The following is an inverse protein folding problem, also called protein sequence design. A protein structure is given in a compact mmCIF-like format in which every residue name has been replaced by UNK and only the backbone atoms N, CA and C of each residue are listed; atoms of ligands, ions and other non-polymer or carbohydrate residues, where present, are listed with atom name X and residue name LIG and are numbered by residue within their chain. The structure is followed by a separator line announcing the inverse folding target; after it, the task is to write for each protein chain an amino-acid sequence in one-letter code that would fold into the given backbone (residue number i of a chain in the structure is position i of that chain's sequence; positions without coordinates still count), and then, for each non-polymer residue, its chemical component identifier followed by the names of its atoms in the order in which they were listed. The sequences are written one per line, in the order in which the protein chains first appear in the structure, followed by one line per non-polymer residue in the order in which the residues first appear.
data_IF_826197781782
#
_entry.id   IF_826197781782
#
_cell.length_a   1.000
_cell.length_b   1.000
_cell.length_c   1.000
_cell.angle_alpha   90.00
_cell.angle_beta   90.00
_cell.angle_gamma   90.00
#
_symmetry.space_group_name_H-M   'P 1'
#
loop_
_entity.id
_entity.type
_entity.pdbx_description
1 polymer ?
#
# COMPACT_ATOMS: atom_id res chain seq x y z
N UNK A 1 43.52 12.29 -8.50
CA UNK A 1 42.48 11.44 -8.78
C UNK A 1 41.36 12.10 -7.76
N UNK A 2 40.78 12.85 -7.99
CA UNK A 2 39.82 13.13 -7.18
C UNK A 2 38.47 12.39 -7.23
N UNK A 3 38.24 12.16 -5.23
CA UNK A 3 37.34 11.30 -4.71
C UNK A 3 36.27 11.68 -5.68
N UNK A 4 35.47 11.08 -5.91
CA UNK A 4 33.78 11.21 -6.38
C UNK A 4 33.36 11.23 -5.28
N UNK A 5 33.17 12.38 -4.02
CA UNK A 5 31.99 12.10 -2.78
C UNK A 5 30.76 11.90 -4.16
N UNK A 6 30.42 10.41 -3.40
CA UNK A 6 28.67 10.29 -4.19
C UNK A 6 27.91 10.96 -2.79
N UNK A 7 27.47 12.29 -3.18
CA UNK A 7 26.69 12.58 -2.27
C UNK A 7 25.52 11.88 -2.04
N UNK A 8 25.22 10.74 -1.00
CA UNK A 8 23.89 10.05 -0.11
C UNK A 8 23.43 11.30 0.49
N UNK A 9 21.59 11.39 -0.08
CA UNK A 9 21.09 12.20 1.29
C UNK A 9 20.94 11.38 2.35
N UNK A 10 21.75 11.53 3.48
CA UNK A 10 21.00 11.46 4.59
C UNK A 10 19.27 11.88 5.35
N UNK A 11 18.81 11.33 5.76
CA UNK A 11 17.84 11.46 6.29
C UNK A 11 17.65 13.03 6.83
N UNK A 12 17.28 14.12 6.21
CA UNK A 12 17.30 15.47 6.46
C UNK A 12 15.71 15.03 7.51
N UNK A 13 15.95 15.17 8.68
CA UNK A 13 14.36 14.67 9.44
C UNK A 13 13.57 16.48 8.66
N UNK A 14 12.10 16.54 8.61
CA UNK A 14 11.58 17.27 8.18
C UNK A 14 11.64 18.38 9.15
N UNK A 15 12.34 19.25 8.18
CA UNK A 15 12.73 21.08 8.99
C UNK A 15 11.46 21.50 9.61
N UNK A 16 10.48 21.00 10.09
CA UNK A 16 8.94 21.62 10.46
C UNK A 16 9.07 21.26 11.92
N UNK A 17 10.28 21.06 12.80
CA UNK A 17 10.35 20.92 14.22
C UNK A 17 11.84 21.26 14.70
N UNK A 18 12.75 21.37 14.37
CA UNK A 18 13.92 22.18 14.90
C UNK A 18 13.55 23.25 15.50
N UNK A 19 12.87 23.09 16.64
CA UNK A 19 13.32 24.02 17.67
C UNK A 19 14.71 23.37 18.31
N UNK A 20 15.32 24.87 17.93
CA UNK A 20 16.01 24.94 19.08
C UNK A 20 16.09 25.53 20.29
N UNK A 21 15.01 24.27 21.23
CA UNK A 21 15.09 25.17 22.48
C UNK A 21 15.51 23.83 23.15
N UNK A 22 16.39 24.74 23.92
CA UNK A 22 16.50 24.05 25.43
C UNK A 22 18.01 23.38 25.73
N UNK A 23 18.63 23.28 25.48
CA UNK A 23 20.13 22.76 25.18
C UNK A 23 21.16 23.27 26.43
N UNK A 24 20.61 24.34 26.86
CA UNK A 24 21.13 24.98 27.97
C UNK A 24 20.65 24.74 29.22
N UNK A 25 19.54 24.03 29.45
CA UNK A 25 18.19 23.41 30.42
C UNK A 25 17.95 22.17 31.17
N UNK A 26 18.47 21.41 30.23
CA UNK A 26 18.65 20.29 30.81
C UNK A 26 18.96 19.62 32.01
N UNK A 27 18.49 18.84 32.49
CA UNK A 27 18.75 18.53 34.10
C UNK A 27 20.76 17.80 33.87
N UNK A 28 21.55 18.15 34.53
CA UNK A 28 22.90 17.69 34.45
C UNK A 28 22.56 16.09 34.70
N UNK A 29 21.71 15.68 35.36
CA UNK A 29 21.50 14.19 35.98
C UNK A 29 21.41 13.48 34.41
N UNK A 30 20.36 14.16 33.41
CA UNK A 30 19.44 14.24 32.11
C UNK A 30 20.88 13.40 31.42
N UNK A 31 21.47 14.88 31.15
CA UNK A 31 22.69 15.10 30.12
C UNK A 31 24.29 13.81 30.69
N UNK A 32 24.11 13.87 32.11
CA UNK A 32 25.09 12.00 32.18
C UNK A 32 24.96 11.20 31.77
N UNK A 33 23.47 10.76 32.18
CA UNK A 33 22.45 9.34 31.80
C UNK A 33 23.37 8.95 30.19
N UNK A 34 22.14 9.99 29.46
CA UNK A 34 22.73 10.57 28.01
C UNK A 34 24.07 9.79 27.64
N UNK A 35 25.14 11.06 28.00
CA UNK A 35 26.25 10.69 27.73
C UNK A 35 26.67 8.76 27.58
N UNK A 36 26.35 8.67 29.11
CA UNK A 36 26.46 7.20 29.55
C UNK A 36 25.90 5.65 29.36
N UNK A 37 24.64 6.32 27.94
CA UNK A 37 23.93 5.50 27.06
C UNK A 37 24.55 5.67 25.82
N UNK A 38 25.34 6.12 25.37
CA UNK A 38 25.67 7.16 23.83
C UNK A 38 26.02 5.85 23.04
N UNK A 39 27.23 4.89 23.65
CA UNK A 39 27.29 3.65 23.35
C UNK A 39 26.36 2.85 22.64
N UNK A 40 25.79 2.51 23.64
CA UNK A 40 24.29 1.90 23.54
C UNK A 40 23.39 2.02 22.10
N UNK A 41 23.35 3.48 22.54
CA UNK A 41 22.71 3.96 21.16
C UNK A 41 23.32 3.84 19.58
N UNK A 42 24.72 3.91 19.64
CA UNK A 42 25.49 3.68 18.24
C UNK A 42 25.72 1.74 17.78
N UNK A 43 25.56 1.27 19.21
CA UNK A 43 25.34 -0.26 18.88
C UNK A 43 24.37 -0.51 18.67
N UNK A 44 22.51 0.07 18.84
CA UNK A 44 21.76 -0.16 18.40
C UNK A 44 21.31 0.00 17.32
N UNK A 45 21.73 1.50 16.61
CA UNK A 45 21.90 1.43 15.62
C UNK A 45 22.48 0.99 14.59
N UNK A 46 23.78 0.47 14.80
CA UNK A 46 24.29 0.02 13.87
C UNK A 46 23.66 -1.51 13.51
N UNK A 47 22.61 -1.66 14.52
CA UNK A 47 21.88 -3.55 14.26
C UNK A 47 20.52 -2.88 13.55
N UNK A 48 19.73 -1.87 13.87
CA UNK A 48 18.85 -1.13 12.80
C UNK A 48 19.07 -1.21 11.44
N UNK A 49 20.62 -0.54 11.27
CA UNK A 49 21.22 -0.35 9.83
C UNK A 49 21.28 -1.72 9.01
N UNK A 50 21.94 -2.90 9.85
CA UNK A 50 21.62 -4.05 9.41
C UNK A 50 20.28 -4.14 9.11
N UNK A 51 19.25 -4.16 9.62
CA UNK A 51 17.73 -5.00 9.13
C UNK A 51 17.11 -4.01 8.42
N UNK A 52 17.58 -2.68 8.71
CA UNK A 52 16.65 -1.54 7.73
C UNK A 52 17.58 -1.39 6.13
N UNK A 53 18.48 -2.40 5.75
CA UNK A 53 19.56 -2.18 4.77
C UNK A 53 20.01 -0.70 4.06
N UNK A 54 20.57 0.21 5.53
CA UNK A 54 21.15 1.57 5.41
C UNK A 54 22.72 1.62 5.71
N UNK A 55 23.13 0.60 5.69
CA UNK A 55 24.44 0.31 6.01
C UNK A 55 25.22 0.77 4.73
N UNK A 56 26.00 1.45 5.12
CA UNK A 56 27.03 1.77 4.32
C UNK A 56 27.75 1.37 2.76
N UNK A 57 27.56 -0.06 2.98
CA UNK A 57 27.64 -0.64 2.13
C UNK A 57 26.54 -2.04 2.05
N UNK A 58 25.99 -1.79 1.01
CA UNK A 58 24.63 -2.85 0.60
C UNK A 58 24.45 -3.89 0.66
N UNK A 59 25.78 -3.99 -0.36
CA UNK A 59 26.25 -5.30 -0.92
C UNK A 59 26.54 -6.53 0.31
N UNK A 60 27.54 -5.88 1.10
CA UNK A 60 28.15 -6.25 2.71
C UNK A 60 27.54 -6.97 3.60
N UNK A 61 25.72 -6.41 3.55
CA UNK A 61 24.25 -6.97 4.30
C UNK A 61 24.64 -7.73 3.22
N UNK A 62 23.65 -7.99 2.32
CA UNK A 62 23.62 -9.05 1.32
C UNK A 62 23.96 -10.55 1.54
N UNK A 63 25.53 -10.12 1.45
CA UNK A 63 26.53 -11.28 1.60
C UNK A 63 26.00 -11.99 2.92
N UNK A 64 25.89 -11.15 3.77
CA UNK A 64 25.56 -11.31 5.30
C UNK A 64 24.30 -12.62 5.51
N UNK A 65 23.51 -11.74 4.90
CA UNK A 65 22.07 -12.94 4.71
C UNK A 65 22.02 -13.88 4.08
N UNK A 66 23.23 -13.93 2.68
CA UNK A 66 23.12 -14.86 1.70
C UNK A 66 24.08 -15.97 2.70
N UNK A 67 25.26 -15.70 3.47
CA UNK A 67 25.42 -16.54 4.17
C UNK A 67 25.39 -17.35 5.52
N UNK A 68 23.93 -16.40 5.93
CA UNK A 68 23.26 -16.82 6.83
C UNK A 68 21.63 -17.45 6.38
N UNK A 69 21.62 -17.38 5.71
CA UNK A 69 20.41 -18.25 4.20
C UNK A 69 21.76 -19.73 3.95
N UNK A 70 22.50 -19.80 4.03
CA UNK A 70 23.50 -20.88 3.32
C UNK A 70 23.57 -21.70 4.49
N UNK A 71 24.28 -21.10 5.73
CA UNK A 71 24.28 -22.08 6.97
C UNK A 71 22.65 -22.37 7.36
N UNK A 72 21.13 -22.00 7.30
CA UNK A 72 20.31 -22.62 7.40
C UNK A 72 19.82 -23.60 6.50
N UNK A 73 20.12 -23.33 4.89
CA UNK A 73 20.39 -24.31 3.86
C UNK A 73 21.04 -25.58 4.18
N UNK A 74 22.20 -25.61 4.55
CA UNK A 74 23.44 -26.74 4.83
C UNK A 74 23.69 -26.88 6.78
N UNK A 75 21.99 -26.63 7.35
CA UNK A 75 22.16 -26.97 8.79
C UNK A 75 22.95 -28.22 8.93
N UNK A 76 22.60 -29.43 8.71
CA UNK A 76 23.43 -30.58 8.90
C UNK A 76 25.00 -30.21 9.19
N UNK A 77 25.69 -29.65 8.21
CA UNK A 77 27.06 -29.85 8.14
C UNK A 77 27.13 -28.05 8.82
N UNK A 78 26.40 -26.91 9.16
CA UNK A 78 27.11 -26.14 10.14
C UNK A 78 26.48 -26.58 11.24
N UNK A 79 25.87 -27.43 11.60
CA UNK A 79 25.62 -28.39 12.87
C UNK A 79 27.18 -28.75 14.03
N UNK A 80 27.74 -29.57 12.70
CA UNK A 80 29.40 -29.92 13.12
C UNK A 80 30.15 -28.54 13.32
N UNK A 81 30.20 -27.43 13.05
CA UNK A 81 30.91 -26.19 13.34
C UNK A 81 30.16 -25.48 14.13
N UNK A 82 29.02 -25.88 14.79
CA UNK A 82 28.24 -25.04 15.32
C UNK A 82 29.16 -24.01 16.47
N UNK A 83 29.55 -24.79 17.30
CA UNK A 83 30.73 -24.43 18.17
C UNK A 83 31.41 -23.58 17.76
N UNK A 84 32.19 -23.75 16.76
CA UNK A 84 33.60 -22.93 16.22
C UNK A 84 32.78 -21.58 16.10
N UNK A 85 31.58 -21.74 15.05
CA UNK A 85 30.71 -20.38 14.48
C UNK A 85 30.45 -19.67 15.63
N UNK A 86 29.43 -19.93 16.84
CA UNK A 86 29.16 -19.33 17.68
C UNK A 86 30.66 -18.70 18.76
N UNK A 87 31.55 -19.18 18.52
CA UNK A 87 32.80 -19.10 19.04
C UNK A 87 33.41 -17.67 18.48
N UNK A 88 33.62 -17.45 17.11
CA UNK A 88 33.81 -16.54 16.24
C UNK A 88 32.48 -15.52 16.42
N UNK A 89 31.39 -15.73 16.15
CA UNK A 89 30.64 -14.38 16.41
C UNK A 89 30.61 -14.05 17.52
N UNK A 90 31.19 -14.51 19.00
CA UNK A 90 30.93 -14.27 20.39
C UNK A 90 32.00 -13.10 20.43
N UNK A 91 33.02 -13.47 19.77
CA UNK A 91 33.90 -12.87 19.74
C UNK A 91 33.98 -12.17 18.86
N UNK A 92 33.45 -11.57 17.94
CA UNK A 92 33.69 -10.76 16.75
C UNK A 92 32.69 -9.53 17.70
N UNK A 93 31.87 -9.67 18.10
CA UNK A 93 30.63 -9.32 18.67
C UNK A 93 31.62 -8.64 20.34
N UNK A 94 32.08 -9.10 20.67
CA UNK A 94 32.89 -8.51 22.08
C UNK A 94 33.97 -7.36 21.89
N UNK A 95 34.51 -8.04 19.98
CA UNK A 95 35.71 -7.01 19.91
C UNK A 95 35.13 -5.78 19.16
N UNK A 96 33.68 -5.46 18.53
CA UNK A 96 32.96 -5.13 18.12
C UNK A 96 32.12 -3.53 19.00
N UNK A 97 31.57 -4.80 20.48
CA UNK A 97 31.32 -3.54 21.47
C UNK A 97 32.68 -2.42 21.81
N UNK A 98 33.81 -3.20 22.50
CA UNK A 98 35.15 -2.88 22.72
C UNK A 98 35.76 -1.83 22.24
N UNK A 99 35.33 -1.78 20.59
CA UNK A 99 35.76 -0.78 19.65
C UNK A 99 35.18 0.45 19.49
N UNK A 100 33.46 -0.01 19.90
CA UNK A 100 32.74 1.04 20.35
C UNK A 100 33.26 1.66 21.40
N UNK A 101 33.23 1.17 22.50
CA UNK A 101 33.43 1.57 23.72
C UNK A 101 35.00 2.80 23.46
N UNK A 102 35.79 2.26 23.27
CA UNK A 102 37.04 2.68 23.22
C UNK A 102 37.12 3.90 21.93
N UNK A 103 36.03 4.04 21.52
CA UNK A 103 35.99 5.18 19.62
C UNK A 103 35.66 6.10 20.66
N UNK A 104 33.96 6.05 21.57
CA UNK A 104 33.53 6.91 22.51
C UNK A 104 34.39 7.27 23.45
N UNK A 105 35.29 6.64 24.39
CA UNK A 105 36.32 7.04 25.18
C UNK A 105 37.77 7.90 24.57
N UNK A 106 38.09 8.12 22.92
CA UNK A 106 38.61 9.02 22.37
C UNK A 106 38.04 10.34 22.15
N UNK A 107 36.58 10.38 21.88
CA UNK A 107 35.73 11.01 21.01
C UNK A 107 34.72 11.21 22.02
N UNK A 108 34.83 12.06 22.88
CA UNK A 108 33.31 12.66 23.55
C UNK A 108 32.59 13.48 22.76
N UNK A 109 31.15 12.66 22.57
CA UNK A 109 30.42 13.27 22.18
C UNK A 109 29.82 14.72 22.10
N UNK A 110 29.42 15.58 21.64
CA UNK A 110 28.42 16.35 21.91
C UNK A 110 27.28 15.88 22.67
N UNK A 111 26.08 17.16 23.07
CA UNK A 111 24.87 16.63 23.12
C UNK A 111 23.87 16.61 22.10
N UNK A 112 24.23 17.56 21.15
CA UNK A 112 23.63 17.21 19.67
C UNK A 112 24.22 15.90 18.96
N UNK A 113 25.29 15.61 18.83
CA UNK A 113 25.73 14.41 18.37
C UNK A 113 24.75 13.30 18.83
N UNK A 114 24.49 13.59 20.13
CA UNK A 114 23.56 11.95 21.22
C UNK A 114 21.95 12.45 20.86
N UNK A 115 21.56 13.37 20.70
CA UNK A 115 20.41 13.80 20.21
C UNK A 115 19.54 13.38 18.78
N UNK A 116 21.16 13.53 17.96
CA UNK A 116 21.10 13.29 16.21
C UNK A 116 20.82 11.30 16.54
N UNK A 117 21.78 10.59 17.24
CA UNK A 117 21.90 9.27 17.25
C UNK A 117 20.75 8.77 17.72
N UNK A 118 19.80 9.26 18.78
CA UNK A 118 19.05 8.61 19.48
C UNK A 118 17.71 9.21 18.20
N UNK A 119 17.85 10.36 17.42
CA UNK A 119 16.49 10.93 16.19
C UNK A 119 16.29 9.69 15.29
N UNK A 120 17.68 9.48 14.89
CA UNK A 120 18.21 8.63 13.60
C UNK A 120 17.60 6.81 14.53
N UNK A 121 18.22 6.50 15.73
CA UNK A 121 17.45 5.41 16.27
C UNK A 121 15.87 5.34 15.74
N UNK A 122 14.97 6.27 16.61
CA UNK A 122 13.49 6.18 16.53
C UNK A 122 13.10 6.87 15.09
N UNK A 123 13.40 6.73 14.21
CA UNK A 123 13.18 7.03 12.86
C UNK A 123 13.28 5.53 12.45
N UNK A 124 14.33 5.04 12.29
CA UNK A 124 14.81 3.50 11.95
C UNK A 124 13.67 2.60 12.68
N UNK A 125 13.53 2.83 13.99
CA UNK A 125 12.66 2.32 14.70
C UNK A 125 11.01 2.14 14.54
N UNK A 126 10.51 3.55 14.23
CA UNK A 126 9.23 3.89 13.65
C UNK A 126 9.40 3.38 12.22
N UNK A 127 10.57 3.15 11.23
CA UNK A 127 10.16 2.67 9.84
C UNK A 127 9.44 1.08 9.59
N UNK A 128 10.71 0.78 10.57
CA UNK A 128 10.13 -0.81 11.22
C UNK A 128 9.12 -1.09 11.47
N UNK A 129 8.18 -0.28 12.55
CA UNK A 129 7.14 -0.53 12.96
C UNK A 129 5.73 -0.32 12.55
N UNK A 130 6.42 1.34 11.37
CA UNK A 130 5.03 1.84 10.47
C UNK A 130 4.70 0.77 9.88
N UNK A 131 4.36 -0.87 9.37
CA UNK A 131 3.59 -1.35 8.38
C UNK A 131 2.76 -2.69 9.71
N UNK A 132 3.07 -2.50 11.31
CA UNK A 132 2.26 -3.00 12.19
C UNK A 132 1.68 -1.76 12.79
N UNK A 133 1.71 -0.51 12.86
CA UNK A 133 0.97 0.29 13.63
C UNK A 133 -0.74 0.57 13.11
N UNK A 134 -0.84 0.53 11.86
CA UNK A 134 -1.98 0.88 11.14
C UNK A 134 -2.41 -0.47 10.88
N UNK A 135 -2.76 -1.34 11.34
CA UNK A 135 -3.02 -3.08 10.60
C UNK A 135 -4.60 -2.59 11.84
N UNK A 136 -5.96 -2.69 11.41
CA UNK A 136 -6.73 -2.76 11.66
C UNK A 136 -7.05 -4.25 11.08
N UNK A 137 -7.16 -5.15 12.01
CA UNK A 137 -7.94 -6.62 11.91
C UNK A 137 -9.15 -6.58 11.14
N UNK A 138 -9.00 -7.13 10.23
CA UNK A 138 -9.69 -7.01 9.03
C UNK A 138 -9.97 -8.75 9.32
N UNK A 139 -10.89 -9.57 9.98
CA UNK A 139 -10.85 -11.16 10.17
C UNK A 139 -11.46 -11.68 8.90
N UNK A 140 -12.45 -11.16 8.26
CA UNK A 140 -13.16 -11.71 6.98
C UNK A 140 -12.20 -11.38 6.06
N UNK A 141 -11.24 -10.53 5.72
CA UNK A 141 -10.24 -10.46 4.51
C UNK A 141 -8.76 -11.15 5.10
N UNK A 142 -8.78 -11.52 6.38
CA UNK A 142 -7.74 -12.45 6.64
C UNK A 142 -8.15 -13.70 6.71
N UNK A 143 -9.32 -14.52 6.64
CA UNK A 143 -9.90 -15.93 6.67
C UNK A 143 -9.72 -16.05 5.09
N UNK A 144 -10.07 -14.88 3.91
CA UNK A 144 -10.26 -14.89 3.00
C UNK A 144 -8.83 -15.27 2.32
N UNK A 145 -7.79 -14.67 2.35
CA UNK A 145 -6.21 -14.62 2.27
C UNK A 145 -5.66 -15.52 2.34
N UNK A 146 -5.97 -16.48 3.49
CA UNK A 146 -5.61 -17.51 4.00
C UNK A 146 -6.18 -19.36 3.16
N UNK A 147 -7.66 -18.89 2.91
CA UNK A 147 -8.14 -19.87 2.38
C UNK A 147 -7.54 -19.59 0.81
N UNK A 148 -6.98 -18.29 -0.33
CA UNK A 148 -6.83 -18.52 -1.52
C UNK A 148 -5.36 -18.88 -1.13
N UNK A 149 -4.77 -18.56 -0.46
CA UNK A 149 -3.09 -18.19 -0.08
C UNK A 149 -2.45 -19.63 0.28
N UNK A 150 -2.98 -20.42 0.99
CA UNK A 150 -2.91 -21.86 1.54
C UNK A 150 -2.90 -22.62 0.26
N UNK A 151 -3.45 -22.78 -0.43
CA UNK A 151 -3.65 -24.28 -1.83
C UNK A 151 -2.82 -23.84 -2.35
N UNK A 152 -2.25 -22.27 -2.46
CA UNK A 152 -1.47 -22.05 -3.70
C UNK A 152 0.21 -22.18 -2.71
N UNK A 153 0.31 -22.45 -1.72
CA UNK A 153 1.46 -22.81 -1.05
C UNK A 153 1.75 -24.02 -0.87
N UNK A 154 0.57 -25.00 -0.73
CA UNK A 154 0.69 -26.22 -0.74
C UNK A 154 0.84 -26.78 -2.13
N UNK A 155 0.54 -26.36 -3.28
CA UNK A 155 0.67 -26.80 -4.38
C UNK A 155 2.48 -26.66 -5.03
N UNK A 156 2.71 -25.07 -4.35
CA UNK A 156 3.93 -24.65 -4.71
C UNK A 156 4.76 -25.94 -4.11
N UNK A 157 4.82 -26.20 -2.76
CA UNK A 157 5.64 -27.08 -2.26
C UNK A 157 5.78 -28.54 -2.33
N UNK A 158 3.97 -28.75 -2.76
CA UNK A 158 4.27 -30.02 -3.87
C UNK A 158 4.85 -30.65 -4.96
N UNK A 159 5.04 -29.42 -6.04
CA UNK A 159 5.30 -29.41 -7.26
C UNK A 159 6.43 -29.25 -7.87
N UNK A 160 6.91 -27.53 -7.28
CA UNK A 160 7.95 -26.64 -7.63
C UNK A 160 9.21 -27.29 -6.93
N UNK A 161 9.10 -27.31 -5.33
CA UNK A 161 10.01 -26.88 -4.42
C UNK A 161 10.26 -27.71 -2.84
N UNK A 162 11.73 -28.17 -2.77
CA UNK A 162 11.29 -28.75 -1.57
C UNK A 162 11.18 -27.99 -0.35
N UNK A 163 10.55 -28.04 0.48
CA UNK A 163 10.40 -27.57 1.70
C UNK A 163 11.44 -26.54 2.01
N UNK A 164 12.63 -26.96 2.36
CA UNK A 164 14.23 -26.26 2.39
C UNK A 164 14.32 -25.12 1.41
N UNK A 165 14.29 -25.62 0.63
CA UNK A 165 14.60 -23.82 -0.71
C UNK A 165 13.00 -23.40 -0.11
N UNK A 166 12.14 -23.54 -0.21
CA UNK A 166 10.73 -22.64 -0.05
C UNK A 166 11.09 -21.86 1.25
N UNK A 167 11.19 -22.61 2.09
CA UNK A 167 12.09 -21.52 3.48
C UNK A 167 12.64 -20.87 3.54
N UNK A 168 14.03 -21.23 2.89
CA UNK A 168 15.02 -20.30 2.74
C UNK A 168 14.80 -19.02 1.86
N UNK A 169 13.93 -18.85 0.55
CA UNK A 169 13.49 -18.13 -0.57
C UNK A 169 12.79 -16.91 0.63
N UNK A 170 11.60 -17.57 0.96
CA UNK A 170 10.40 -16.83 2.11
C UNK A 170 11.51 -15.60 3.32
N UNK A 171 12.69 -16.47 3.99
CA UNK A 171 13.29 -15.98 4.97
C UNK A 171 14.15 -14.88 4.15
N UNK A 172 14.32 -15.05 2.52
CA UNK A 172 15.40 -14.34 2.07
C UNK A 172 14.72 -13.09 1.86
N UNK A 173 13.09 -13.29 0.96
CA UNK A 173 12.30 -12.36 0.90
C UNK A 173 11.75 -10.79 1.62
N UNK A 174 11.67 -11.80 3.15
CA UNK A 174 11.62 -10.98 4.15
C UNK A 174 12.46 -10.18 4.98
N UNK A 175 13.95 -10.54 4.39
CA UNK A 175 15.14 -10.03 4.77
C UNK A 175 15.43 -9.05 3.86
N UNK A 176 15.02 -9.22 2.81
CA UNK A 176 15.25 -7.86 1.39
C UNK A 176 14.03 -6.95 1.48
N UNK A 177 12.98 -7.04 2.44
CA UNK A 177 11.89 -6.18 2.07
C UNK A 177 12.17 -4.60 2.35
N UNK A 178 13.13 -4.32 3.07
CA UNK A 178 13.50 -2.91 4.10
C UNK A 178 14.95 -2.83 2.27
N UNK A 179 15.02 -3.18 1.46
CA UNK A 179 16.23 -3.27 0.97
C UNK A 179 15.69 -1.94 -0.53
N UNK A 180 16.37 -0.96 -0.49
CA UNK A 180 15.73 -0.06 -1.59
C UNK A 180 15.73 -0.33 -3.37
N UNK A 181 17.06 -1.75 -3.51
CA UNK A 181 16.39 -2.43 -4.53
C UNK A 181 15.14 -3.18 -4.49
N UNK A 182 14.91 -3.82 -3.28
CA UNK A 182 13.71 -4.68 -3.32
C UNK A 182 12.41 -3.84 -3.56
N UNK A 183 12.36 -2.55 -2.35
CA UNK A 183 11.37 -1.86 -2.49
C UNK A 183 11.18 -1.13 -3.91
N UNK A 184 12.05 -0.40 -4.60
CA UNK A 184 12.29 0.45 -5.82
C UNK A 184 11.62 -1.06 -7.20
N UNK A 185 12.31 -2.01 -6.56
CA UNK A 185 11.16 -3.21 -7.94
C UNK A 185 9.94 -3.76 -7.55
N UNK A 186 9.29 -3.43 -6.90
CA UNK A 186 7.80 -3.54 -5.91
C UNK A 186 7.35 -2.22 -6.15
N UNK A 187 7.85 -1.37 -6.46
CA UNK A 187 6.93 0.11 -6.33
C UNK A 187 6.79 -0.04 -7.83
N UNK A 188 8.02 -0.10 -8.80
CA UNK A 188 7.83 -0.28 -10.54
C UNK A 188 6.85 -1.62 -10.67
N UNK A 189 6.68 -2.69 -10.14
CA UNK A 189 5.49 -3.76 -10.19
C UNK A 189 4.56 -3.14 -10.21
N UNK A 190 4.06 -2.28 -9.18
CA UNK A 190 3.09 -1.82 -8.79
C UNK A 190 2.12 -0.50 -9.73
N UNK A 191 3.19 -0.19 -10.40
CA UNK A 191 2.30 0.63 -11.30
C UNK A 191 2.27 -0.03 -12.17
N UNK A 192 2.21 -1.62 -12.70
CA UNK A 192 1.71 -2.29 -13.71
C UNK A 192 -0.08 -2.24 -13.01
N UNK A 193 -0.59 -2.49 -13.80
CA UNK A 193 -2.35 -2.43 -14.07
C UNK A 193 -2.79 -4.16 -13.43
N UNK A 194 -2.06 -4.98 -14.20
CA UNK A 194 -1.81 -6.18 -13.99
C UNK A 194 -1.41 -6.76 -12.67
N UNK A 195 -0.07 -6.32 -12.17
CA UNK A 195 -0.24 -6.77 -10.84
C UNK A 195 -0.77 -6.06 -9.77
N UNK A 196 -1.47 -4.99 -9.65
CA UNK A 196 -2.52 -4.57 -8.81
C UNK A 196 -3.63 -5.53 -8.90
N UNK A 197 -3.96 -5.70 -10.20
CA UNK A 197 -5.64 -6.33 -10.38
C UNK A 197 -5.29 -7.77 -9.84
N UNK A 198 -3.87 -8.64 -9.81
CA UNK A 198 -3.88 -9.80 -9.22
C UNK A 198 -3.84 -9.61 -7.54
N UNK A 199 -2.77 -8.75 -7.18
CA UNK A 199 -2.88 -8.22 -5.71
C UNK A 199 -4.83 -7.82 -4.86
N UNK A 200 -5.12 -7.15 -6.05
CA UNK A 200 -6.54 -6.90 -4.84
C UNK A 200 -7.65 -8.06 -5.49
N UNK A 201 -6.87 -9.39 -6.04
CA UNK A 201 -7.74 -10.47 -6.35
C UNK A 201 -7.76 -11.20 -5.39
N UNK A 202 -6.55 -11.64 -4.65
CA UNK A 202 -6.12 -12.13 -3.68
C UNK A 202 -6.47 -11.79 -2.20
N UNK A 203 -6.51 -10.32 -2.09
CA UNK A 203 -6.89 -9.35 -1.28
C UNK A 203 -8.49 -9.73 -0.64
N UNK A 204 -9.59 -9.76 -2.10
CA UNK A 204 -11.01 -9.91 -2.01
C UNK A 204 -11.57 -8.23 -1.89
N UNK A 205 -10.41 -7.61 -2.58
CA UNK A 205 -10.40 -6.28 -2.35
C UNK A 205 -10.93 -5.51 -4.14
N UNK A 206 -12.16 -5.71 -4.24
CA UNK A 206 -12.89 -5.22 -5.64
C UNK A 206 -12.22 -4.09 -6.15
N UNK A 207 -11.62 -4.03 -7.11
CA UNK A 207 -11.10 -3.14 -7.66
C UNK A 207 -11.66 -2.18 -8.30
N UNK A 208 -13.10 -2.02 -8.47
CA UNK A 208 -14.09 -1.09 -8.83
C UNK A 208 -13.77 0.61 -7.68
N UNK A 209 -13.21 0.70 -7.16
CA UNK A 209 -12.59 1.56 -6.25
C UNK A 209 -11.85 2.99 -6.62
N UNK A 210 -10.59 2.27 -7.41
CA UNK A 210 -9.71 2.77 -7.84
C UNK A 210 -9.28 3.93 -9.04
N UNK A 211 -10.16 3.37 -10.15
CA UNK A 211 -10.11 4.39 -10.57
C UNK A 211 -11.82 4.54 -11.40
N UNK A 212 -12.50 5.85 -11.05
CA UNK A 212 -13.54 6.58 -12.11
C UNK A 212 -13.94 6.63 -13.37
N UNK A 213 -13.89 5.18 -14.22
CA UNK A 213 -13.98 5.50 -15.33
C UNK A 213 -15.34 6.23 -15.94
N UNK A 214 -15.30 7.60 -15.69
CA UNK A 214 -16.46 8.40 -15.48
C UNK A 214 -16.42 8.53 -17.20
N UNK A 215 -17.44 8.76 -18.66
CA UNK A 215 -17.64 9.34 -19.44
C UNK A 215 -18.63 10.76 -19.05
N UNK A 216 -17.77 11.42 -19.68
CA UNK A 216 -19.10 13.20 -19.58
C UNK A 216 -19.64 12.89 -20.77
N UNK A 217 -21.27 13.19 -20.27
CA UNK A 217 -21.99 12.97 -21.54
C UNK A 217 -22.56 14.37 -22.03
N UNK A 218 -22.76 15.68 -21.47
CA UNK A 218 -23.24 16.35 -22.03
C UNK A 218 -22.22 17.39 -20.77
N UNK A 219 -21.52 18.43 -21.93
CA UNK A 219 -20.95 19.91 -21.43
C UNK A 219 -21.55 20.53 -22.33
N UNK A 220 -23.06 21.23 -20.95
CA UNK A 220 -22.98 22.89 -21.20
C UNK A 220 -22.33 23.86 -20.39
N UNK A 221 -22.22 25.12 -21.20
CA UNK A 221 -22.03 26.31 -20.66
C UNK A 221 -22.57 26.63 -19.57
N UNK A 222 -22.19 27.49 -18.22
CA UNK A 222 -22.98 27.85 -17.76
C UNK A 222 -23.43 29.23 -18.14
N UNK A 223 -24.90 29.72 -17.83
CA UNK A 223 -25.35 31.16 -18.41
C UNK A 223 -24.68 32.32 -17.43
N UNK A 224 -24.54 33.53 -18.43
CA UNK A 224 -23.39 34.35 -17.90
C UNK A 224 -22.46 33.91 -17.71
N UNK A 225 -21.39 34.96 -17.70
CA UNK A 225 -20.03 35.35 -18.49
C UNK A 225 -19.03 34.83 -17.52
N UNK A 226 -18.93 33.44 -16.82
CA UNK A 226 -18.38 32.88 -16.01
C UNK A 226 -17.42 31.65 -16.76
N UNK A 227 -16.16 31.44 -16.90
CA UNK A 227 -15.90 30.10 -17.66
C UNK A 227 -15.96 29.07 -16.58
N UNK A 228 -17.29 28.51 -16.81
CA UNK A 228 -17.64 27.13 -16.08
C UNK A 228 -18.44 26.12 -17.29
N UNK A 229 -17.88 24.68 -17.36
CA UNK A 229 -18.76 24.21 -17.64
C UNK A 229 -19.58 23.02 -16.11
N UNK A 230 -21.04 23.27 -17.18
CA UNK A 230 -21.39 21.88 -15.94
C UNK A 230 -21.92 20.76 -17.09
N UNK A 231 -20.93 19.57 -16.57
CA UNK A 231 -20.97 18.26 -16.46
C UNK A 231 -22.08 17.16 -16.16
N UNK A 232 -22.70 16.43 -16.70
CA UNK A 232 -23.82 15.40 -16.24
C UNK A 232 -23.12 14.34 -16.13
N UNK A 233 -22.55 13.65 -14.99
CA UNK A 233 -22.21 12.34 -14.54
C UNK A 233 -23.30 11.03 -14.49
N UNK A 234 -22.94 9.87 -15.24
CA UNK A 234 -23.39 8.56 -15.18
C UNK A 234 -22.79 7.10 -14.67
N UNK A 235 -23.80 6.90 -13.90
CA UNK A 235 -23.13 5.53 -14.06
C UNK A 235 -24.39 4.70 -13.87
N UNK A 236 -24.28 3.27 -14.28
CA UNK A 236 -25.24 1.96 -14.93
C UNK A 236 -25.11 1.43 -13.36
N UNK A 237 -25.59 0.74 -12.72
CA UNK A 237 -26.23 -0.10 -11.46
C UNK A 237 -26.41 -1.30 -12.32
N UNK A 238 -26.27 -2.51 -11.68
CA UNK A 238 -26.59 -3.89 -12.48
C UNK A 238 -26.71 -4.82 -11.16
N UNK A 239 -27.75 -5.74 -11.00
CA UNK A 239 -28.37 -6.53 -10.37
C UNK A 239 -28.83 -7.80 -11.38
N UNK A 240 -28.65 -8.78 -10.85
CA UNK A 240 -29.16 -10.15 -10.89
C UNK A 240 -30.41 -11.06 -9.88
N UNK A 241 -30.97 -11.93 -10.62
CA UNK A 241 -32.10 -12.38 -9.96
C UNK A 241 -31.53 -13.88 -9.42
N UNK A 242 -31.98 -13.98 -8.12
CA UNK A 242 -31.13 -15.29 -7.52
C UNK A 242 -32.43 -16.03 -7.39
N UNK A 243 -32.33 -17.42 -7.46
CA UNK A 243 -33.39 -18.05 -6.63
C UNK A 243 -33.38 -17.92 -5.28
N UNK A 244 -34.37 -17.99 -4.08
CA UNK A 244 -34.33 -17.58 -2.87
C UNK A 244 -34.28 -16.17 -2.10
N UNK A 245 -33.10 -15.58 -3.24
CA UNK A 245 -32.62 -14.14 -2.66
C UNK A 245 -33.71 -13.09 -3.04
N UNK A 246 -33.79 -13.10 -4.72
CA UNK A 246 -34.18 -12.35 -4.81
C UNK A 246 -33.49 -11.38 -6.24
N UNK A 247 -33.41 -10.08 -6.33
CA UNK A 247 -32.63 -9.17 -7.00
C UNK A 247 -31.63 -9.08 -6.24
N UNK A 248 -30.50 -9.54 -6.42
CA UNK A 248 -28.93 -8.56 -5.61
C UNK A 248 -27.75 -8.13 -6.42
N UNK A 249 -26.92 -7.66 -5.80
CA UNK A 249 -26.14 -6.83 -6.59
C UNK A 249 -24.75 -8.04 -6.93
N UNK A 250 -24.90 -9.19 -6.00
CA UNK A 250 -23.71 -10.37 -6.64
C UNK A 250 -23.63 -10.68 -8.31
N UNK A 251 -23.13 -10.29 -9.40
CA UNK A 251 -23.53 -11.09 -10.68
C UNK A 251 -22.26 -11.87 -10.71
N UNK A 252 -22.50 -12.72 -12.02
CA UNK A 252 -21.28 -13.99 -12.12
C UNK A 252 -20.51 -13.19 -12.86
N UNK A 253 -18.90 -14.04 -12.96
CA UNK A 253 -17.82 -13.47 -12.65
C UNK A 253 -17.69 -13.08 -14.13
N UNK A 254 -18.14 -13.58 -15.52
CA UNK A 254 -18.34 -13.29 -16.55
C UNK A 254 -19.40 -11.89 -16.91
N UNK A 255 -20.05 -11.93 -16.07
CA UNK A 255 -20.99 -10.05 -16.45
C UNK A 255 -20.03 -8.99 -16.34
N UNK A 256 -20.87 -7.76 -16.52
CA UNK A 256 -20.68 -6.65 -16.17
C UNK A 256 -20.33 -6.72 -14.81
N UNK A 257 -19.39 -5.64 -14.03
CA UNK A 257 -19.63 -5.30 -12.99
C UNK A 257 -20.72 -4.51 -12.28
N UNK A 258 -21.38 -4.66 -10.90
CA UNK A 258 -22.67 -4.22 -10.46
C UNK A 258 -22.73 -2.75 -10.94
N UNK A 259 -21.40 -1.80 -11.18
CA UNK A 259 -21.45 -0.19 -11.31
C UNK A 259 -20.37 -0.39 -12.62
N UNK A 260 -21.03 -0.01 -13.44
CA UNK A 260 -20.41 0.34 -14.48
C UNK A 260 -20.44 1.62 -15.59
N UNK A 261 -19.57 2.08 -16.23
CA UNK A 261 -20.05 3.07 -17.61
C UNK A 261 -20.72 2.67 -18.71
N UNK A 262 -21.18 3.61 -19.52
CA UNK A 262 -21.60 3.30 -21.11
C UNK A 262 -20.84 2.00 -21.56
N UNK A 263 -19.50 2.01 -21.49
CA UNK A 263 -18.55 1.41 -22.19
C UNK A 263 -17.99 0.09 -21.35
N UNK A 264 -19.09 -0.34 -20.51
CA UNK A 264 -19.14 -1.63 -19.63
C UNK A 264 -17.86 -1.61 -18.64
N UNK A 265 -17.09 -0.59 -18.30
CA UNK A 265 -15.81 -0.83 -17.65
C UNK A 265 -16.18 -0.44 -16.53
N UNK A 266 -16.17 -1.02 -15.04
CA UNK A 266 -16.42 -0.72 -13.96
C UNK A 266 -15.99 0.24 -12.77
N UNK A 267 -17.44 1.02 -12.29
CA UNK A 267 -16.90 2.47 -11.91
C UNK A 267 -17.49 1.88 -10.29
N UNK A 268 -17.39 3.52 -9.16
CA UNK A 268 -17.71 3.03 -7.94
C UNK A 268 -19.11 3.11 -7.73
N UNK A 269 -19.83 2.82 -6.55
CA UNK A 269 -21.02 3.41 -6.18
C UNK A 269 -21.62 4.97 -6.62
N UNK A 270 -22.55 5.18 -6.52
CA UNK A 270 -23.08 6.87 -6.30
C UNK A 270 -22.77 7.72 -5.25
N UNK A 271 -22.69 6.28 -4.29
CA UNK A 271 -22.47 7.18 -2.70
C UNK A 271 -21.15 6.95 -2.46
N UNK A 272 -20.29 6.26 -2.82
CA UNK A 272 -18.23 6.14 -2.93
C UNK A 272 -17.88 6.77 -3.93
N UNK A 273 -18.54 7.54 -5.02
CA UNK A 273 -18.17 8.37 -6.22
C UNK A 273 -17.61 9.71 -5.53
N UNK A 274 -16.37 9.58 -6.26
CA UNK A 274 -15.29 10.87 -6.22
C UNK A 274 -14.78 11.69 -7.32
N UNK A 275 -14.83 12.53 -7.63
CA UNK A 275 -14.17 13.74 -8.45
C UNK A 275 -12.77 12.93 -8.87
N UNK A 276 -13.33 13.22 -10.61
CA UNK A 276 -11.57 12.62 -10.81
C UNK A 276 -10.67 14.13 -11.23
N UNK A 277 -9.53 13.64 -10.83
CA UNK A 277 -8.44 14.93 -10.01
C UNK A 277 -9.21 16.41 -10.46
N UNK A 278 -8.15 16.56 -8.85
CA UNK A 278 -8.52 18.43 -8.78
C UNK A 278 -9.74 18.41 -8.29
N UNK A 279 -10.13 18.29 -6.95
CA UNK A 279 -11.76 17.88 -6.38
C UNK A 279 -11.45 20.01 -6.20
N UNK A 280 -10.23 20.33 -5.82
CA UNK A 280 -10.85 22.05 -6.03
C UNK A 280 -12.20 22.78 -6.60
N UNK A 281 -12.02 22.48 -8.29
CA UNK A 281 -12.57 22.97 -9.43
C UNK A 281 -14.03 22.10 -9.41
N UNK A 282 -14.38 21.28 -8.77
CA UNK A 282 -15.60 20.44 -8.92
C UNK A 282 -16.63 20.45 -7.82
N UNK A 283 -17.68 21.19 -8.27
CA UNK A 283 -18.79 21.39 -7.26
C UNK A 283 -19.93 20.87 -7.89
N UNK A 284 -21.16 19.78 -6.80
CA UNK A 284 -22.10 19.31 -7.75
C UNK A 284 -22.99 20.21 -7.52
N UNK A 285 -23.94 20.61 -8.39
CA UNK A 285 -25.08 21.34 -8.84
C UNK A 285 -26.14 20.26 -7.82
N UNK A 286 -26.43 19.54 -8.02
CA UNK A 286 -27.26 18.27 -7.12
C UNK A 286 -26.94 17.37 -5.79
N UNK A 287 -27.46 17.61 -4.53
CA UNK A 287 -27.12 17.53 -3.75
C UNK A 287 -27.52 15.50 -3.54
N UNK A 288 -28.15 14.77 -4.65
CA UNK A 288 -28.54 13.61 -4.73
C UNK A 288 -28.12 12.92 -5.83
N UNK A 289 -27.72 11.61 -6.16
CA UNK A 289 -27.86 10.78 -7.88
C UNK A 289 -29.45 10.88 -7.91
N UNK A 290 -29.54 11.13 -9.22
CA UNK A 290 -31.08 10.92 -9.23
C UNK A 290 -31.12 9.83 -10.38
N UNK A 291 -32.21 9.03 -10.78
CA UNK A 291 -32.53 7.75 -11.57
C UNK A 291 -33.59 8.50 -12.57
N UNK A 292 -32.46 8.27 -13.68
CA UNK A 292 -32.59 8.88 -15.30
C UNK A 292 -33.88 7.51 -15.76
N UNK A 293 -35.03 8.62 -16.04
CA UNK A 293 -36.18 8.29 -16.19
C UNK A 293 -36.44 8.03 -17.43
N UNK A 294 -35.56 8.38 -18.45
CA UNK A 294 -35.70 8.19 -19.72
C UNK A 294 -35.23 7.06 -20.22
N UNK A 295 -34.07 6.77 -19.29
CA UNK A 295 -34.02 5.10 -19.48
C UNK A 295 -34.76 4.14 -20.01
N UNK A 296 -35.61 4.12 -18.59
CA UNK A 296 -37.12 3.48 -18.79
C UNK A 296 -38.27 3.78 -19.47
N UNK A 297 -38.11 4.74 -20.35
CA UNK A 297 -39.29 5.41 -21.68
C UNK A 297 -40.01 5.90 -20.36
N UNK A 298 -40.16 6.06 -19.41
CA UNK A 298 -40.61 6.51 -18.11
C UNK A 298 -41.79 5.38 -17.59
N UNK A 299 -41.28 4.29 -18.27
CA UNK A 299 -42.66 3.49 -18.01
C UNK A 299 -42.27 2.49 -16.97
N UNK A 300 -41.29 3.15 -16.20
CA UNK A 300 -40.80 1.88 -14.35
C UNK A 300 -40.93 3.14 -13.26
N UNK A 301 -41.27 2.88 -12.19
CA UNK A 301 -41.25 4.38 -11.34
C UNK A 301 -39.77 4.58 -10.51
N UNK A 302 -39.45 2.58 -10.76
CA UNK A 302 -38.13 2.81 -10.33
C UNK A 302 -36.88 2.95 -11.04
N UNK A 303 -36.59 3.08 -12.05
CA UNK A 303 -35.93 3.31 -13.33
C UNK A 303 -34.77 1.83 -13.63
N UNK A 304 -35.51 1.01 -13.29
CA UNK A 304 -35.46 -0.52 -13.83
C UNK A 304 -35.87 -0.61 -15.21
N UNK A 305 -34.49 -1.69 -15.83
CA UNK A 305 -34.46 -1.77 -17.37
C UNK A 305 -34.37 -3.54 -16.42
N UNK A 306 -35.40 -5.00 -17.31
CA UNK A 306 -35.20 -5.64 -16.65
C UNK A 306 -34.48 -6.58 -18.64
N UNK A 307 -33.90 -7.28 -18.34
CA UNK A 307 -33.09 -8.32 -19.68
C UNK A 307 -33.48 -9.66 -19.25
N UNK A 308 -33.21 -10.69 -19.94
CA UNK A 308 -32.68 -11.99 -19.88
C UNK A 308 -31.22 -12.43 -19.48
N UNK A 309 -31.20 -13.79 -19.00
CA UNK A 309 -29.83 -13.90 -18.86
C UNK A 309 -28.58 -13.91 -19.24
N UNK A 310 -28.79 -12.91 -20.70
CA UNK A 310 -27.69 -12.65 -21.42
C UNK A 310 -27.81 -10.97 -22.12
N UNK A 311 -28.23 -10.38 -20.56
CA UNK A 311 -28.66 -8.99 -20.91
C UNK A 311 -29.24 -8.18 -22.40
N UNK A 312 -30.04 -9.00 -22.83
CA UNK A 312 -30.94 -9.01 -24.06
C UNK A 312 -32.06 -8.62 -23.96
N UNK A 313 -32.84 -8.52 -24.68
CA UNK A 313 -34.39 -8.50 -25.08
C UNK A 313 -34.75 -7.48 -23.78
N UNK A 314 -34.65 -5.87 -23.40
CA UNK A 314 -35.24 -5.00 -22.82
C UNK A 314 -36.44 -5.23 -22.64
N UNK A 315 -36.84 -5.36 -21.33
CA UNK A 315 -38.04 -5.24 -20.74
C UNK A 315 -38.24 -3.73 -19.48
N UNK A 316 -39.92 -3.45 -19.49
CA UNK A 316 -39.73 -2.44 -18.73
C UNK A 316 -40.68 -2.83 -17.40
N UNK A 317 -40.85 -3.91 -17.26
CA UNK A 317 -41.62 -4.87 -16.10
C UNK A 317 -40.76 -6.28 -15.55
N UNK A 318 -41.09 -6.22 -14.32
CA UNK A 318 -40.17 -7.16 -14.04
C UNK A 318 -41.33 -8.58 -14.26
N UNK A 319 -40.87 -9.25 -15.22
CA UNK A 319 -41.27 -10.53 -15.24
C UNK A 319 -40.35 -11.85 -14.96
N UNK A 320 -41.50 -13.08 -14.91
CA UNK A 320 -40.71 -14.56 -15.00
C UNK A 320 -39.59 -14.69 -15.71
N UNK A 321 -39.51 -14.52 -16.97
CA UNK A 321 -37.87 -14.54 -17.98
C UNK A 321 -36.88 -13.36 -17.71
N UNK A 322 -37.13 -12.46 -16.78
CA UNK A 322 -36.16 -11.09 -16.63
C UNK A 322 -34.98 -12.25 -15.09
N UNK A 323 -33.82 -12.04 -15.50
CA UNK A 323 -32.87 -12.62 -14.83
C UNK A 323 -32.30 -11.52 -14.76
N UNK A 324 -32.34 -10.75 -15.51
CA UNK A 324 -30.92 -9.55 -14.96
C UNK A 324 -31.63 -7.91 -15.05
N UNK A 325 -31.27 -6.94 -14.28
CA UNK A 325 -31.91 -5.91 -14.66
C UNK A 325 -30.88 -4.50 -14.59
N UNK A 326 -31.10 -3.55 -15.16
CA UNK A 326 -30.23 -2.52 -14.77
C UNK A 326 -30.77 -0.90 -14.60
N UNK A 327 -30.54 -0.15 -13.83
CA UNK A 327 -30.94 1.53 -13.82
C UNK A 327 -30.02 2.53 -14.08
N UNK A 328 -30.18 3.60 -14.34
CA UNK A 328 -29.14 4.40 -14.56
C UNK A 328 -29.29 5.55 -13.65
N UNK A 329 -28.60 5.99 -13.30
CA UNK A 329 -27.96 7.07 -12.21
C UNK A 329 -27.17 8.59 -12.94
N UNK A 330 -27.79 9.12 -12.46
CA UNK A 330 -27.16 10.60 -12.96
C UNK A 330 -26.99 11.80 -12.36
N UNK A 331 -26.28 12.52 -12.43
CA UNK A 331 -25.78 13.52 -11.47
C UNK A 331 -24.97 14.81 -11.93
N UNK A 332 -25.69 15.85 -12.20
CA UNK A 332 -24.68 16.94 -12.67
C UNK A 332 -23.84 18.00 -11.56
N UNK A 333 -22.76 17.94 -11.83
CA UNK A 333 -21.89 18.97 -11.76
C UNK A 333 -21.28 19.86 -12.40
N UNK A 334 -20.60 21.09 -11.49
CA UNK A 334 -20.00 22.20 -12.08
C UNK A 334 -18.49 22.13 -11.70
N UNK A 335 -17.69 22.52 -13.41
CA UNK A 335 -16.30 22.24 -13.12
C UNK A 335 -16.26 24.42 -13.31
N UNK A 336 -15.59 24.79 -12.49
CA UNK A 336 -15.17 26.41 -12.09
C UNK A 336 -13.57 26.33 -12.62
N UNK A 337 -13.69 26.73 -13.90
CA UNK A 337 -11.94 27.16 -13.90
C UNK A 337 -11.42 28.08 -13.91
N UNK A 338 -10.62 28.31 -12.94
CA UNK A 338 -10.33 29.96 -12.67
C UNK A 338 -9.13 30.42 -13.24
N UNK A 339 -9.46 31.54 -14.16
CA UNK A 339 -8.77 32.01 -14.83
C UNK A 339 -7.59 32.98 -13.78
N UNK A 340 -6.37 31.86 -13.91
CA UNK A 340 -5.52 33.05 -13.80
C UNK A 340 -4.68 33.44 -14.98
N UNK A 341 -5.18 34.62 -15.48
CA UNK A 341 -4.41 35.27 -16.07
C UNK A 341 -2.49 35.49 -16.15
#
# INVERSE_FOLDING_TARGET
MSANTVLHAEFTPESSSRRSSSLGTTNPLVASILHRSFPLFVLANSTLDFFTWHTRDPILNGLYWCLFLSCIYYYRLAWLFWGLITTVLYCSFNYYVNSVYVDVSHHTPTLDDILNELDNMVTRFETLTAPLRNIKPQWGRIVNYLFIVTPVHIITLKYFTTPRVYTSILLLIIAAYHSLWFQATMRILWRSQMVRQIFLFFIGSHAAGLHNNYKILNVSRLPGNKNGKIIQFQILEHQRRWIAVGWSDKLLPYERANHTNEALQATSSPEAFTFPFNSNHWKWLEDKWSVDAEFCKMKNKEGWVYYDNYWKNPCYQDTITAYTRSRKWTRKAVLVTDHKM
#
